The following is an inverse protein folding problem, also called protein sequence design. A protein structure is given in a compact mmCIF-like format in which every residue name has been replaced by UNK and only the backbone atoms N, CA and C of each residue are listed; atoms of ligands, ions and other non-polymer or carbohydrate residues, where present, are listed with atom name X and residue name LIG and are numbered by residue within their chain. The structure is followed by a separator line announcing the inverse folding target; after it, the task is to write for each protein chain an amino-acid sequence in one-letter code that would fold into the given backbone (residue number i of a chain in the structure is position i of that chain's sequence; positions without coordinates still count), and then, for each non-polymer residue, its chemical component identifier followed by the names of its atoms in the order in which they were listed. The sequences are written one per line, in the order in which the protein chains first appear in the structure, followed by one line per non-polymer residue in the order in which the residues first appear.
data_IF_854649878219
#
_entry.id   IF_854649878219
#
_cell.length_a   1.000
_cell.length_b   1.000
_cell.length_c   1.000
_cell.angle_alpha   90.00
_cell.angle_beta   90.00
_cell.angle_gamma   90.00
#
_symmetry.space_group_name_H-M   'P 1'
#
loop_
_entity.id
_entity.type
_entity.pdbx_description
1 polymer ?
#
# COMPACT_ATOMS: atom_id res chain seq x y z
N UNK A 1 -1.95 -7.71 -12.58
CA UNK A 1 -2.57 -8.45 -11.66
C UNK A 1 -3.33 -7.79 -10.60
N UNK A 2 -2.63 -6.87 -9.99
CA UNK A 2 -3.61 -5.95 -9.07
C UNK A 2 -4.30 -4.84 -9.64
N UNK A 3 -3.94 -4.35 -11.01
CA UNK A 3 -5.49 -3.73 -11.79
C UNK A 3 -6.55 -3.89 -11.66
N UNK A 4 -6.94 -4.99 -11.91
CA UNK A 4 -8.31 -5.60 -12.02
C UNK A 4 -8.86 -6.14 -10.51
N UNK A 5 -7.93 -5.98 -9.57
CA UNK A 5 -8.25 -6.16 -8.16
C UNK A 5 -8.77 -4.67 -7.60
N UNK A 6 -7.79 -3.82 -7.90
CA UNK A 6 -7.98 -2.37 -7.34
C UNK A 6 -9.33 -1.78 -7.55
N UNK A 7 -9.93 -2.27 -9.24
CA UNK A 7 -10.86 -2.27 -9.53
C UNK A 7 -12.33 -2.93 -9.26
N UNK A 8 -12.26 -4.16 -8.94
CA UNK A 8 -12.99 -5.18 -7.89
C UNK A 8 -13.15 -4.38 -6.58
N UNK A 9 -11.88 -3.90 -5.78
CA UNK A 9 -12.37 -3.26 -4.86
C UNK A 9 -13.16 -2.11 -4.82
N UNK A 10 -12.93 -1.27 -5.11
CA UNK A 10 -13.24 0.10 -6.10
C UNK A 10 -14.99 -0.16 -5.82
N UNK A 11 -15.33 -1.07 -6.64
CA UNK A 11 -16.92 -1.45 -6.85
C UNK A 11 -16.97 -2.38 -5.99
N UNK A 12 -17.03 -2.72 -5.20
CA UNK A 12 -17.35 -3.51 -3.95
C UNK A 12 -17.60 -2.25 -2.94
N UNK A 13 -17.06 -1.22 -2.80
CA UNK A 13 -16.91 0.13 -1.78
C UNK A 13 -18.11 0.85 -2.64
N UNK A 14 -18.52 0.66 -3.83
CA UNK A 14 -19.85 1.43 -3.95
C UNK A 14 -21.01 0.80 -4.07
N UNK A 15 -20.89 -0.17 -3.67
CA UNK A 15 -21.31 -1.40 -3.31
C UNK A 15 -22.13 -1.49 -1.82
N UNK A 16 -21.43 -0.73 -0.61
CA UNK A 16 -21.06 -0.49 0.59
C UNK A 16 -20.68 -1.98 1.00
N UNK A 17 -19.76 -3.06 0.43
CA UNK A 17 -19.07 -4.08 1.01
C UNK A 17 -17.52 -3.79 1.15
N UNK A 18 -17.61 -3.02 2.05
CA UNK A 18 -16.43 -2.60 2.59
C UNK A 18 -15.41 -3.74 3.01
N UNK A 19 -15.97 -4.24 4.01
CA UNK A 19 -15.17 -5.81 4.35
C UNK A 19 -14.79 -6.54 2.93
N UNK A 20 -15.31 -6.61 2.34
CA UNK A 20 -14.93 -7.14 0.63
C UNK A 20 -13.62 -6.50 -0.05
N UNK A 21 -14.15 -4.98 0.01
CA UNK A 21 -13.25 -4.14 -0.73
C UNK A 21 -11.84 -4.00 0.21
N UNK A 22 -12.33 -4.05 1.36
CA UNK A 22 -10.83 -4.19 2.02
C UNK A 22 -9.74 -5.02 2.16
N UNK A 23 -10.47 -6.12 2.06
CA UNK A 23 -10.52 -7.87 1.87
C UNK A 23 -8.94 -7.49 1.15
N UNK A 24 -9.96 -7.45 0.07
CA UNK A 24 -9.01 -7.30 -1.65
C UNK A 24 -8.21 -6.29 -1.89
N UNK A 25 -8.22 -5.31 -1.83
CA UNK A 25 -7.18 -4.29 -1.51
C UNK A 25 -5.83 -4.39 -0.55
N UNK A 26 -6.47 -4.37 0.49
CA UNK A 26 -5.10 -5.21 1.85
C UNK A 26 -4.20 -6.69 1.49
N UNK A 27 -5.65 -7.62 0.62
CA UNK A 27 -4.94 -9.05 0.43
C UNK A 27 -3.94 -9.21 -0.35
N UNK A 28 -3.92 -8.36 -1.46
CA UNK A 28 -3.45 -8.26 -3.00
C UNK A 28 -1.81 -7.16 -2.48
N UNK A 29 -2.32 -6.21 -2.10
CA UNK A 29 -1.69 -5.81 -1.77
C UNK A 29 -0.23 -6.33 -0.53
N UNK A 30 -0.79 -7.07 0.14
CA UNK A 30 0.03 -8.09 1.40
C UNK A 30 0.80 -9.06 0.53
N UNK A 31 -0.08 -9.89 -0.47
CA UNK A 31 0.50 -10.50 -1.33
C UNK A 31 1.56 -10.44 -2.23
N UNK A 32 1.57 -8.90 -2.86
CA UNK A 32 2.64 -8.64 -3.71
C UNK A 32 3.65 -7.80 -2.68
N UNK A 33 3.83 -7.65 -1.42
CA UNK A 33 4.82 -7.16 -0.55
C UNK A 33 5.46 -8.15 0.09
N UNK A 34 4.90 -8.98 0.62
CA UNK A 34 5.43 -10.07 1.27
C UNK A 34 5.44 -11.46 0.50
N UNK A 35 5.23 -11.36 -0.80
CA UNK A 35 6.14 -12.06 -1.68
C UNK A 35 7.26 -11.99 -2.88
N UNK A 36 7.17 -10.47 -3.11
CA UNK A 36 8.32 -9.67 -4.15
C UNK A 36 9.46 -9.79 -2.80
N UNK A 37 9.18 -8.79 -1.76
CA UNK A 37 10.39 -8.77 -0.78
C UNK A 37 11.08 -9.84 -0.37
N UNK A 38 10.71 -10.99 -0.19
CA UNK A 38 11.85 -12.31 -0.30
C UNK A 38 12.05 -13.23 -1.11
N UNK A 39 11.52 -13.00 -2.03
CA UNK A 39 11.27 -13.87 -3.21
C UNK A 39 12.58 -12.91 -3.92
N UNK A 40 12.53 -10.99 -3.94
CA UNK A 40 14.02 -10.97 -4.46
C UNK A 40 15.38 -10.77 -3.18
N UNK A 41 14.89 -10.96 -2.02
CA UNK A 41 16.25 -11.03 -1.03
C UNK A 41 16.67 -12.39 -1.59
N UNK A 42 15.93 -13.78 -1.54
CA UNK A 42 16.59 -14.90 -2.00
C UNK A 42 16.70 -15.20 -3.29
N UNK A 43 16.87 -14.22 -4.15
CA UNK A 43 17.80 -14.25 -5.67
C UNK A 43 18.70 -13.28 -5.64
N UNK A 44 18.35 -12.43 -4.75
CA UNK A 44 19.99 -11.34 -4.84
C UNK A 44 20.92 -11.95 -4.12
N UNK A 45 20.39 -13.18 -2.61
CA UNK A 45 21.70 -13.43 -2.33
C UNK A 45 22.21 -14.75 -3.05
N UNK A 46 21.67 -15.53 -3.95
CA UNK A 46 21.92 -16.37 -4.84
C UNK A 46 22.97 -15.99 -5.92
N UNK A 47 22.61 -14.31 -6.66
CA UNK A 47 23.35 -13.63 -7.55
C UNK A 47 24.70 -12.89 -6.86
N UNK A 48 24.85 -13.11 -5.43
CA UNK A 48 25.89 -11.79 -4.92
C UNK A 48 25.81 -10.05 -5.21
N UNK A 49 24.28 -10.16 -5.20
CA UNK A 49 23.89 -8.87 -5.63
C UNK A 49 23.46 -8.15 -4.55
N UNK A 50 24.24 -6.80 -4.60
CA UNK A 50 24.03 -5.75 -3.13
C UNK A 50 22.05 -5.38 -3.33
N UNK A 51 21.48 -6.37 -2.20
CA UNK A 51 20.78 -5.36 -2.33
C UNK A 51 20.31 -4.02 -1.46
N UNK A 52 20.26 -2.88 -2.21
CA UNK A 52 19.78 -1.88 -1.83
C UNK A 52 18.52 -1.78 -2.28
N UNK A 53 17.43 -1.70 -1.08
CA UNK A 53 16.02 -1.80 -1.37
C UNK A 53 15.37 -0.68 -2.72
N UNK A 54 16.75 0.23 -2.55
CA UNK A 54 16.19 1.43 -3.11
C UNK A 54 14.64 2.53 -2.58
N UNK A 55 14.54 2.79 -1.34
CA UNK A 55 13.82 2.85 -1.02
C UNK A 55 14.29 4.07 0.25
N UNK A 56 14.57 5.10 -0.56
CA UNK A 56 14.90 6.47 0.31
C UNK A 56 14.25 6.70 1.57
N UNK A 57 14.89 7.03 2.44
CA UNK A 57 14.30 7.06 4.06
C UNK A 57 12.61 7.73 3.84
N UNK A 58 12.44 8.95 2.94
CA UNK A 58 11.69 9.89 2.70
C UNK A 58 10.31 8.43 2.34
N UNK A 59 10.64 8.05 1.66
CA UNK A 59 9.50 6.58 0.83
C UNK A 59 9.12 6.20 1.82
N UNK A 60 10.38 5.41 2.81
CA UNK A 60 9.94 4.78 3.61
C UNK A 60 8.97 5.18 4.71
N UNK A 61 9.28 6.17 5.36
CA UNK A 61 8.21 7.38 5.75
C UNK A 61 6.83 7.15 5.23
N UNK A 62 6.92 7.55 4.58
CA UNK A 62 5.31 7.81 3.57
C UNK A 62 4.55 6.64 3.79
N UNK A 63 5.58 5.31 3.67
CA UNK A 63 5.16 4.26 3.76
C UNK A 63 4.45 4.08 5.19
N UNK A 64 5.32 3.83 5.52
CA UNK A 64 5.12 3.88 7.14
C UNK A 64 3.75 4.94 7.81
N UNK A 65 3.64 6.07 7.55
CA UNK A 65 2.19 6.78 7.73
C UNK A 65 1.58 6.43 7.06
N UNK A 66 1.31 5.74 5.88
CA UNK A 66 -0.12 5.33 5.40
C UNK A 66 -0.33 3.88 6.06
N UNK A 67 0.21 3.33 6.20
CA UNK A 67 -0.03 2.56 7.33
C UNK A 67 -0.52 2.43 8.30
N UNK A 68 0.06 3.34 9.31
CA UNK A 68 -0.64 3.68 10.34
C UNK A 68 -1.69 4.18 10.48
N UNK A 69 -1.96 5.13 9.35
CA UNK A 69 -3.26 6.29 8.98
C UNK A 69 -4.57 5.00 8.72
N UNK A 70 -4.26 3.91 7.49
CA UNK A 70 -4.74 2.53 7.62
C UNK A 70 -5.65 2.09 8.91
N UNK A 71 -4.13 1.59 9.79
CA UNK A 71 -4.73 1.18 10.84
C UNK A 71 -5.55 1.90 11.44
N UNK A 72 -5.37 3.14 11.76
CA UNK A 72 -6.45 3.90 12.50
C UNK A 72 -7.85 4.07 12.04
N UNK A 73 -7.78 4.04 10.59
CA UNK A 73 -9.51 4.64 10.04
C UNK A 73 -10.29 2.90 10.37
N UNK A 74 -9.31 1.73 10.18
CA UNK A 74 -9.71 0.80 10.36
C UNK A 74 -10.12 0.28 12.02
N UNK A 75 -9.14 0.51 13.21
CA UNK A 75 -9.33 0.46 14.20
C UNK A 75 -11.18 1.07 14.83
N UNK A 76 -11.17 2.02 14.20
CA UNK A 76 -12.31 3.10 14.57
C UNK A 76 -13.62 2.46 14.28
N UNK A 77 -13.51 1.07 13.20
CA UNK A 77 -14.71 0.82 13.28
C UNK A 77 -15.80 1.42 12.55
N UNK A 78 -15.80 2.72 12.03
CA UNK A 78 -16.62 3.70 11.10
C UNK A 78 -15.09 4.15 9.88
N UNK A 79 -15.68 3.92 8.71
CA UNK A 79 -15.60 4.58 7.91
C UNK A 79 -15.56 5.84 7.91
N UNK A 80 -14.84 7.11 8.06
CA UNK A 80 -14.67 8.20 7.96
C UNK A 80 -13.79 8.61 6.63
N UNK A 81 -14.59 9.67 5.79
CA UNK A 81 -14.14 10.21 4.66
C UNK A 81 -12.74 10.94 5.21
N UNK A 82 -12.32 11.95 6.07
CA UNK A 82 -11.27 12.78 6.67
C UNK A 82 -10.04 11.44 6.40
N UNK A 83 -10.06 10.33 7.34
CA UNK A 83 -8.53 9.45 7.03
C UNK A 83 -8.91 9.32 5.28
N UNK A 84 -9.29 8.76 4.71
CA UNK A 84 -9.64 8.58 3.44
C UNK A 84 -8.72 9.96 2.87
N UNK A 85 -8.90 10.79 2.41
CA UNK A 85 -8.69 12.08 2.43
C UNK A 85 -7.32 12.30 2.45
N UNK A 86 -6.98 11.81 4.10
CA UNK A 86 -5.22 11.87 4.27
C UNK A 86 -4.54 10.71 3.81
N UNK A 87 -5.31 9.82 3.48
CA UNK A 87 -3.99 8.43 2.57
C UNK A 87 -4.47 9.09 0.83
N UNK A 88 -5.34 9.62 0.55
CA UNK A 88 -5.23 10.08 -1.35
C UNK A 88 -4.32 11.56 -0.71
N UNK A 89 -3.80 12.39 0.11
CA UNK A 89 -2.99 13.32 0.16
C UNK A 89 -1.41 12.52 0.28
N UNK A 90 -1.32 11.61 1.13
CA UNK A 90 0.09 10.61 1.42
C UNK A 90 0.21 10.51 0.07
N UNK A 91 -0.97 9.88 -0.70
CA UNK A 91 -0.43 8.84 -1.90
C UNK A 91 0.36 10.24 -3.41
N UNK A 92 -0.80 11.49 -3.39
CA UNK A 92 -0.15 12.43 -3.75
C UNK A 92 1.25 12.96 -3.59
N UNK A 93 1.41 13.13 -2.05
CA UNK A 93 2.68 13.26 -1.71
C UNK A 93 3.76 12.69 -2.21
N UNK A 94 3.90 11.26 -2.13
CA UNK A 94 4.52 9.89 -2.27
C UNK A 94 4.35 10.13 -3.91
N UNK A 95 3.44 10.39 -5.12
CA UNK A 95 3.99 10.76 -6.38
C UNK A 95 4.69 12.06 -6.51
N UNK A 96 4.38 12.88 -5.74
CA UNK A 96 5.26 14.44 -6.17
C UNK A 96 7.08 14.09 -6.11
N UNK A 97 7.17 13.03 -4.45
CA UNK A 97 8.30 13.37 -3.96
C UNK A 97 9.37 12.33 -5.14
N UNK A 98 8.46 11.11 -5.69
CA UNK A 98 8.71 10.20 -6.60
C UNK A 98 9.38 11.37 -7.82
N UNK A 99 8.22 12.23 -8.71
CA UNK A 99 9.03 12.79 -9.69
C UNK A 99 10.09 14.21 -9.26
N UNK A 100 9.83 14.98 -7.79
CA UNK A 100 10.69 15.50 -7.24
C UNK A 100 11.52 14.67 -5.86
N UNK A 101 12.53 14.20 -6.27
CA UNK A 101 13.30 13.82 -5.40
C UNK A 101 14.32 14.94 -4.28
#
# INVERSE_FOLDING_TARGET
ILLPEEIAAINAARKNKLQTSLNLALGSALASIGLTIPCVSVVSYMFDMQIMLGLDIKSIILLGLSVFILMLSLASGRTNIVYGAVLLVNLVAFIFLIIHP
#
